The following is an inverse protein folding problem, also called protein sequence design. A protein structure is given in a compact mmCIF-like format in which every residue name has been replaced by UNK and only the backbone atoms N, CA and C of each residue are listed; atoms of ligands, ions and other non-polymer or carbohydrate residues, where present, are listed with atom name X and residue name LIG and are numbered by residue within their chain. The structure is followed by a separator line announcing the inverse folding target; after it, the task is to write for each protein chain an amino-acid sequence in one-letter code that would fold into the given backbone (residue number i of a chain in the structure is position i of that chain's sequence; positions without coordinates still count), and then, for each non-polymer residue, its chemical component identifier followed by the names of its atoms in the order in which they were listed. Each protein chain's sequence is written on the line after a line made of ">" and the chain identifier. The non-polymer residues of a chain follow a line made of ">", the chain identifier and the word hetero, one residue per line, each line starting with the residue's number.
data_IF_601147661135
#
_entry.id   IF_601147661135
#
_cell.length_a   1.000
_cell.length_b   1.000
_cell.length_c   1.000
_cell.angle_alpha   90.00
_cell.angle_beta   90.00
_cell.angle_gamma   90.00
#
_symmetry.space_group_name_H-M   'P 1'
#
loop_
_entity.id
_entity.type
_entity.pdbx_description
1 polymer ?
#
# COMPACT_ATOMS: atom_id res chain seq x y z
N UNK A 1 -12.55 -16.70 15.50
CA UNK A 1 -12.70 -16.24 16.74
C UNK A 1 -11.36 -15.74 17.66
N UNK A 2 -11.40 -14.37 17.87
CA UNK A 2 -10.09 -13.34 18.62
C UNK A 2 -10.02 -14.44 19.73
N UNK A 3 -8.58 -14.24 20.13
CA UNK A 3 -8.18 -15.12 21.23
C UNK A 3 -7.91 -14.29 22.03
N UNK A 4 -8.45 -13.84 23.64
CA UNK A 4 -8.15 -12.40 24.37
C UNK A 4 -7.04 -12.60 24.48
N UNK A 5 -6.32 -11.34 24.72
CA UNK A 5 -4.75 -11.45 24.82
C UNK A 5 -3.99 -11.40 23.48
N UNK A 6 -4.11 -11.93 22.29
CA UNK A 6 -3.70 -12.07 21.31
C UNK A 6 -3.87 -10.43 20.49
N UNK A 7 -2.87 -10.64 19.62
CA UNK A 7 -2.70 -9.59 18.16
C UNK A 7 -2.98 -10.13 17.12
N UNK A 8 -4.33 -9.92 16.02
CA UNK A 8 -4.29 -10.01 14.80
C UNK A 8 -2.95 -9.92 14.14
N UNK A 9 -2.58 -11.38 13.51
CA UNK A 9 -1.48 -10.70 12.64
C UNK A 9 -1.12 -11.25 10.93
N UNK A 10 -1.05 -10.40 9.69
CA UNK A 10 -0.63 -11.29 8.60
C UNK A 10 0.90 -11.93 8.95
N UNK A 11 0.88 -12.98 8.58
CA UNK A 11 2.49 -13.69 8.26
C UNK A 11 2.55 -13.83 6.24
N UNK A 12 3.54 -13.83 6.14
CA UNK A 12 4.33 -13.73 4.89
C UNK A 12 5.55 -14.70 5.04
N UNK A 13 5.20 -15.87 4.30
CA UNK A 13 5.94 -16.80 4.45
C UNK A 13 7.26 -16.76 3.13
N UNK A 14 8.67 -16.79 3.46
CA UNK A 14 9.80 -16.68 2.44
C UNK A 14 9.73 -18.02 1.86
N UNK A 15 9.12 -18.51 0.16
CA UNK A 15 9.23 -19.27 -0.13
C UNK A 15 10.17 -19.84 -1.35
N UNK A 16 11.29 -18.52 -1.60
CA UNK A 16 12.07 -18.46 -2.34
C UNK A 16 13.61 -18.25 -1.78
N UNK A 17 14.56 -19.22 -1.77
CA UNK A 17 15.63 -19.01 -1.48
C UNK A 17 16.61 -18.33 -2.00
N UNK A 18 16.40 -17.97 -3.29
CA UNK A 18 17.40 -17.56 -4.13
C UNK A 18 17.03 -15.56 -3.81
N UNK A 19 15.39 -15.23 -3.42
CA UNK A 19 15.22 -14.00 -3.27
C UNK A 19 14.90 -13.61 -1.96
N UNK A 20 15.09 -13.06 -0.61
CA UNK A 20 14.43 -12.85 0.23
C UNK A 20 13.21 -11.90 0.11
N UNK A 21 12.18 -11.97 -0.18
CA UNK A 21 11.17 -11.25 -0.27
C UNK A 21 10.97 -10.57 1.00
N UNK A 22 10.72 -11.38 1.36
CA UNK A 22 10.28 -10.86 2.84
C UNK A 22 10.92 -10.34 3.83
N UNK A 23 12.37 -9.92 3.41
CA UNK A 23 13.34 -9.56 4.38
C UNK A 23 13.51 -7.70 3.35
N UNK A 24 12.78 -8.56 2.09
CA UNK A 24 13.09 -6.62 1.02
C UNK A 24 11.90 -6.19 1.47
N UNK A 25 10.76 -6.74 2.23
CA UNK A 25 9.45 -6.25 2.14
C UNK A 25 9.43 -5.54 3.97
N UNK A 26 10.28 -6.06 4.68
CA UNK A 26 10.57 -5.04 5.56
C UNK A 26 11.52 -4.34 5.52
N UNK A 27 12.48 -4.22 4.33
CA UNK A 27 13.14 -2.83 4.20
C UNK A 27 12.83 -1.76 3.23
N UNK A 28 11.48 -1.78 2.87
CA UNK A 28 10.09 -1.24 2.49
C UNK A 28 9.17 -0.69 3.57
N UNK A 29 9.52 -1.23 4.50
CA UNK A 29 8.54 -0.92 5.66
C UNK A 29 9.24 -0.08 6.56
N UNK A 30 10.76 -0.30 6.45
CA UNK A 30 11.46 0.57 7.49
C UNK A 30 11.64 1.83 6.63
N UNK A 31 11.73 1.66 5.07
CA UNK A 31 11.78 3.03 4.33
C UNK A 31 10.43 3.86 4.41
N UNK A 32 9.87 3.28 4.61
CA UNK A 32 8.05 3.86 4.20
C UNK A 32 7.85 4.73 5.86
N UNK A 33 8.40 3.39 7.06
CA UNK A 33 8.38 4.61 8.32
C UNK A 33 9.66 5.90 8.46
N UNK A 34 10.24 5.77 8.09
CA UNK A 34 11.81 7.13 7.88
C UNK A 34 10.66 7.91 6.96
N UNK A 35 10.69 7.68 6.05
CA UNK A 35 9.61 9.09 5.45
C UNK A 35 7.97 9.42 5.79
N UNK A 36 7.56 8.95 6.95
CA UNK A 36 6.54 9.08 8.15
C UNK A 36 5.04 8.20 7.07
N UNK A 37 5.10 7.64 6.27
CA UNK A 37 4.31 6.79 5.59
C UNK A 37 3.48 6.22 6.73
N UNK A 38 2.35 6.31 7.16
CA UNK A 38 1.71 5.31 7.95
C UNK A 38 1.82 3.44 7.44
N UNK A 39 2.12 2.75 8.12
CA UNK A 39 1.94 1.15 8.07
C UNK A 39 1.71 0.38 9.56
N UNK A 40 0.90 -0.54 9.54
CA UNK A 40 1.21 -1.09 10.78
C UNK A 40 2.54 -1.61 11.14
N UNK A 41 2.09 -2.34 12.17
CA UNK A 41 3.65 -2.74 13.12
C UNK A 41 3.95 -3.57 12.52
N UNK A 42 5.28 -3.71 11.96
CA UNK A 42 5.56 -5.09 11.07
C UNK A 42 7.04 -5.68 11.46
N UNK A 43 7.61 -6.51 11.57
CA UNK A 43 8.84 -7.48 12.27
C UNK A 43 8.62 -8.34 11.02
N UNK A 44 10.21 -9.03 11.16
CA UNK A 44 10.50 -10.06 11.12
C UNK A 44 10.21 -11.44 11.86
N UNK A 45 9.87 -12.49 11.50
CA UNK A 45 9.98 -13.66 12.24
C UNK A 45 11.02 -14.88 12.38
N UNK A 46 11.99 -15.12 12.74
CA UNK A 46 13.31 -16.09 12.08
C UNK A 46 12.57 -17.80 12.13
N UNK A 47 12.63 -18.26 11.39
CA UNK A 47 12.42 -19.56 11.57
C UNK A 47 13.70 -20.58 11.40
N UNK A 48 13.32 -21.77 11.28
CA UNK A 48 14.33 -22.55 11.51
C UNK A 48 15.73 -22.83 9.99
N UNK A 49 14.60 -22.22 8.51
CA UNK A 49 15.30 -22.13 7.02
C UNK A 49 15.01 -21.38 6.55
N UNK A 50 14.27 -20.30 7.32
CA UNK A 50 14.03 -19.06 6.77
C UNK A 50 13.25 -17.54 7.56
N UNK A 51 13.65 -16.75 6.95
CA UNK A 51 12.59 -15.53 7.56
C UNK A 51 11.69 -15.44 7.11
N UNK A 52 10.53 -14.97 7.99
CA UNK A 52 9.20 -14.66 7.77
C UNK A 52 8.82 -13.15 7.94
N UNK A 53 7.94 -12.54 7.19
CA UNK A 53 7.36 -11.21 7.64
C UNK A 53 6.31 -10.93 7.93
N UNK A 54 6.19 -10.46 9.54
CA UNK A 54 4.34 -10.10 10.04
C UNK A 54 3.96 -9.07 9.97
N UNK A 55 3.41 -8.93 9.74
CA UNK A 55 2.59 -7.45 10.04
C UNK A 55 0.98 -7.08 11.09
N UNK A 56 1.00 -6.25 11.90
CA UNK A 56 -0.33 -6.53 12.51
C UNK A 56 -1.61 -6.12 11.61
N UNK A 57 -2.84 -6.69 11.54
CA UNK A 57 -4.20 -5.80 10.53
C UNK A 57 -4.46 -4.96 11.52
N UNK A 58 -5.05 -3.94 10.56
CA UNK A 58 -5.64 -2.87 10.49
C UNK A 58 -7.24 -2.75 10.66
N UNK A 59 -7.44 -4.38 9.71
CA UNK A 59 -8.69 -4.25 10.18
C UNK A 59 -9.44 -5.19 10.97
N UNK A 60 -8.74 -4.90 12.29
CA UNK A 60 -9.33 -5.37 13.57
C UNK A 60 -8.83 -4.95 14.85
N UNK A 61 -9.41 -4.20 15.58
CA UNK A 61 -9.67 -3.47 16.87
C UNK A 61 -10.51 -4.27 17.88
N UNK A 62 -9.30 -4.98 18.97
CA UNK A 62 -9.64 -5.70 19.31
C UNK A 62 -10.20 -7.11 18.98
N UNK A 63 -11.56 -7.72 19.35
CA UNK A 63 -12.47 -8.57 18.87
C UNK A 63 -13.48 -7.95 17.56
N UNK A 64 -12.88 -6.84 17.06
CA UNK A 64 -14.01 -6.48 16.42
C UNK A 64 -13.47 -5.99 14.77
N UNK A 65 -14.00 -6.38 13.70
CA UNK A 65 -13.62 -6.45 12.47
C UNK A 65 -14.05 -4.55 11.78
N UNK A 66 -13.43 -4.12 11.42
CA UNK A 66 -13.49 -3.25 11.08
C UNK A 66 -13.99 -3.07 9.77
N UNK A 67 -15.19 -2.25 9.23
CA UNK A 67 -15.60 -2.39 7.70
C UNK A 67 -14.09 -1.83 6.77
N UNK A 68 -14.09 -2.36 5.67
CA UNK A 68 -12.78 -2.40 4.62
C UNK A 68 -13.46 -2.71 3.37
N UNK A 69 -13.18 -1.18 2.57
CA UNK A 69 -13.07 -2.01 0.98
C UNK A 69 -11.94 -1.44 0.46
N UNK A 70 -11.43 -2.21 -0.59
CA UNK A 70 -10.36 -1.43 -1.55
C UNK A 70 -11.80 -0.75 -2.69
N UNK A 71 -10.16 0.11 -3.01
CA UNK A 71 -10.56 1.22 -4.36
C UNK A 71 -10.72 -0.36 -5.58
N UNK A 72 -10.74 -1.43 -5.59
CA UNK A 72 -11.03 -2.32 -6.67
C UNK A 72 -12.85 -2.63 -6.47
N UNK A 73 -13.01 -2.85 -5.26
CA UNK A 73 -14.64 -2.78 -4.49
C UNK A 73 -15.24 -1.65 -4.68
N UNK A 74 -14.73 -0.30 -4.57
CA UNK A 74 -15.64 0.75 -4.71
C UNK A 74 -15.69 1.02 -6.31
N UNK A 75 -14.34 0.97 -6.70
CA UNK A 75 -14.43 1.23 -8.28
C UNK A 75 -13.27 0.37 -8.73
N UNK A 76 -14.57 -0.39 -9.85
CA UNK A 76 -13.66 -2.00 -9.80
C UNK A 76 -13.10 -1.49 -11.24
N UNK A 77 -13.64 -0.46 -12.42
CA UNK A 77 -12.73 0.62 -13.35
C UNK A 77 -11.34 1.44 -12.69
N UNK A 78 -11.01 1.21 -12.01
CA UNK A 78 -9.76 2.12 -11.42
C UNK A 78 -8.71 1.94 -11.59
N UNK A 79 -7.78 2.64 -12.42
CA UNK A 79 -6.62 2.13 -13.59
C UNK A 79 -5.77 3.10 -12.89
N UNK A 80 -6.08 4.74 -12.54
CA UNK A 80 -4.95 5.21 -12.36
C UNK A 80 -4.86 5.83 -10.59
N UNK A 81 -4.10 6.70 -10.38
CA UNK A 81 -4.12 7.54 -8.94
C UNK A 81 -5.18 8.50 -9.28
N UNK A 82 -5.16 9.03 -10.28
CA UNK A 82 -6.62 10.22 -10.04
C UNK A 82 -7.52 9.32 -9.79
N UNK A 83 -7.97 8.21 -9.77
CA UNK A 83 -9.63 7.21 -9.67
C UNK A 83 -9.06 7.18 -7.99
N UNK A 84 -8.11 6.91 -7.53
CA UNK A 84 -7.79 6.91 -6.77
C UNK A 84 -8.33 7.96 -5.69
N UNK A 85 -8.04 8.85 -6.12
CA UNK A 85 -7.94 10.55 -5.46
C UNK A 85 -9.24 10.82 -5.32
N UNK A 86 -10.19 10.69 -6.47
CA UNK A 86 -11.32 11.20 -6.91
C UNK A 86 -12.52 10.22 -6.01
N UNK A 87 -12.20 8.48 -5.96
CA UNK A 87 -12.79 8.16 -4.44
C UNK A 87 -12.50 8.77 -3.65
N UNK A 88 -11.61 9.03 -3.07
CA UNK A 88 -11.00 9.53 -1.57
C UNK A 88 -11.52 10.62 -1.28
N UNK A 89 -11.67 11.68 -2.04
CA UNK A 89 -12.54 12.67 -2.20
C UNK A 89 -13.99 12.99 -1.88
N UNK A 90 -14.49 11.74 -3.15
CA UNK A 90 -16.05 11.75 -3.24
C UNK A 90 -16.33 10.72 -2.11
N UNK A 91 -15.65 10.30 -0.73
CA UNK A 91 -15.66 9.50 0.41
C UNK A 91 -15.33 10.13 1.33
N UNK A 92 -15.15 11.74 1.43
CA UNK A 92 -14.92 12.51 1.95
C UNK A 92 -13.48 12.49 2.68
N UNK A 93 -12.63 11.76 2.52
CA UNK A 93 -11.21 11.61 3.30
C UNK A 93 -10.55 12.96 3.06
N UNK A 94 -10.01 13.14 4.49
CA UNK A 94 -9.78 14.50 5.41
C UNK A 94 -8.46 14.92 4.29
N UNK A 95 -7.90 16.25 3.84
CA UNK A 95 -6.45 16.58 3.60
C UNK A 95 -5.52 15.79 3.61
N UNK A 96 -5.35 15.92 5.51
CA UNK A 96 -3.87 14.99 6.08
C UNK A 96 -3.88 13.79 5.60
N UNK A 97 -4.98 13.13 5.26
CA UNK A 97 -4.88 11.36 4.75
C UNK A 97 -4.68 11.66 3.18
N UNK A 98 -5.19 12.55 2.75
CA UNK A 98 -4.69 12.65 1.18
C UNK A 98 -3.22 12.71 0.67
N UNK A 99 -2.44 13.57 1.54
CA UNK A 99 -1.40 13.49 2.16
C UNK A 99 -0.46 12.23 2.17
N UNK A 100 -1.07 11.59 2.66
CA UNK A 100 -0.72 10.21 2.67
C UNK A 100 -0.82 8.91 1.40
N UNK A 101 -1.95 9.51 0.86
CA UNK A 101 -1.88 8.70 -0.35
C UNK A 101 -0.74 9.06 -1.33
N UNK A 102 -0.59 10.44 -1.42
CA UNK A 102 0.23 11.28 -2.24
C UNK A 102 1.66 10.70 -1.54
N UNK A 103 1.76 10.90 -0.47
CA UNK A 103 3.17 9.67 -0.35
C UNK A 103 3.61 8.71 -0.74
N UNK A 104 2.40 7.99 -0.01
CA UNK A 104 2.74 6.31 -0.67
C UNK A 104 2.74 6.43 -2.22
N UNK A 105 1.67 7.21 -3.04
CA UNK A 105 1.93 7.37 -4.69
C UNK A 105 3.30 7.73 -4.99
N UNK A 106 3.64 8.62 -4.63
CA UNK A 106 5.52 8.95 -4.53
C UNK A 106 6.19 7.68 -4.13
N UNK A 107 6.16 7.03 -3.14
CA UNK A 107 7.16 5.73 -2.88
C UNK A 107 7.00 4.90 -3.79
N UNK A 108 6.06 4.37 -4.23
CA UNK A 108 5.79 3.42 -4.97
C UNK A 108 6.38 3.92 -6.35
N UNK A 109 6.41 5.02 -7.20
CA UNK A 109 6.87 5.31 -7.94
C UNK A 109 8.48 5.32 -7.94
N UNK A 110 9.60 6.05 -6.98
CA UNK A 110 10.43 5.86 -6.66
C UNK A 110 11.57 4.68 -5.93
N UNK A 111 10.13 3.85 -5.42
CA UNK A 111 10.82 2.73 -4.99
C UNK A 111 10.99 1.65 -6.07
N UNK A 112 10.42 1.60 -6.91
CA UNK A 112 10.20 0.60 -8.02
C UNK A 112 9.09 -0.36 -7.10
N UNK A 113 8.03 -0.29 -6.89
CA UNK A 113 6.71 -0.67 -6.26
C UNK A 113 5.58 -0.47 -7.22
N UNK A 114 6.03 -1.61 -8.41
CA UNK A 114 5.19 -1.43 -9.84
C UNK A 114 3.92 -2.42 -9.65
N UNK A 115 3.56 -2.89 -8.90
CA UNK A 115 2.88 -3.90 -8.63
C UNK A 115 2.04 -3.06 -7.74
N UNK A 116 1.38 -1.60 -8.45
CA UNK A 116 0.38 -1.00 -7.70
C UNK A 116 -0.89 -0.67 -7.83
N UNK A 117 -1.66 -2.23 -8.41
CA UNK A 117 -2.85 -2.27 -8.21
C UNK A 117 -4.25 -1.57 -7.74
N UNK A 118 -4.96 -2.00 -8.17
CA UNK A 118 -6.13 -1.09 -7.14
C UNK A 118 -6.70 -1.61 -5.87
N UNK A 119 -6.33 -2.77 -5.97
CA UNK A 119 -6.42 -3.88 -4.92
C UNK A 119 -5.59 -3.58 -3.72
N UNK A 120 -4.26 -2.94 -3.73
CA UNK A 120 -3.71 -2.12 -2.88
C UNK A 120 -3.60 -1.12 -2.10
N UNK A 121 -4.85 -0.38 -2.59
CA UNK A 121 -5.44 0.78 -1.96
C UNK A 121 -6.68 0.18 -1.22
N UNK A 122 -6.86 0.87 -0.02
CA UNK A 122 -7.97 0.67 0.74
C UNK A 122 -8.32 1.41 1.91
N UNK A 123 -9.91 1.77 1.95
CA UNK A 123 -10.58 2.27 2.71
C UNK A 123 -11.41 2.19 3.96
N UNK A 124 -11.19 2.63 5.19
CA UNK A 124 -11.61 1.81 6.43
C UNK A 124 -12.66 3.05 6.69
N UNK A 125 -13.69 2.18 7.25
CA UNK A 125 -14.53 3.10 8.13
C UNK A 125 -15.06 2.70 9.58
N UNK A 126 -14.83 3.79 10.15
CA UNK A 126 -15.28 4.08 12.05
C UNK A 126 -16.21 3.95 11.85
N UNK A 127 -16.48 3.93 13.08
CA UNK A 127 -18.05 3.44 13.60
C UNK A 127 -19.04 4.60 13.73
N UNK A 128 -18.26 5.90 13.50
CA UNK A 128 -18.75 7.11 13.50
C UNK A 128 -19.83 7.03 11.62
N UNK A 129 -19.25 6.24 11.43
CA UNK A 129 -19.39 5.84 9.82
C UNK A 129 -18.68 7.05 9.08
N UNK A 130 -17.75 7.80 9.32
CA UNK A 130 -16.69 8.21 8.68
C UNK A 130 -15.45 7.42 7.88
N UNK A 131 -15.19 8.01 7.02
CA UNK A 131 -13.99 7.34 6.19
C UNK A 131 -12.95 7.40 6.08
N UNK A 132 -11.96 6.73 6.33
CA UNK A 132 -10.41 7.30 6.51
C UNK A 132 -10.01 6.14 5.54
N UNK A 133 -8.27 6.52 4.85
CA UNK A 133 -7.12 6.00 4.51
C UNK A 133 -7.11 4.86 4.67
N UNK A 134 -6.61 3.13 4.47
CA UNK A 134 -5.95 2.46 6.05
C UNK A 134 -4.69 2.76 5.39
N UNK A 135 -3.36 2.34 6.62
CA UNK A 135 -1.94 1.90 6.96
C UNK A 135 -1.81 1.55 5.29
N UNK A 136 -0.70 1.83 4.61
CA UNK A 136 -0.14 1.23 3.50
C UNK A 136 -0.05 0.25 4.03
N UNK A 137 -0.25 -0.97 2.79
CA UNK A 137 0.20 -2.85 2.91
C UNK A 137 0.63 -3.03 1.65
N UNK A 138 1.14 -4.37 1.40
CA UNK A 138 1.60 -4.97 0.23
C UNK A 138 2.72 -4.05 -0.32
N UNK A 139 3.56 -2.99 -0.11
CA UNK A 139 4.67 -2.04 -0.51
C UNK A 139 6.17 -2.78 -0.43
N UNK A 140 6.39 -2.97 -1.53
CA UNK A 140 7.27 -3.84 -1.56
C UNK A 140 8.35 -3.95 -3.04
N UNK A 141 9.41 -4.41 -3.52
CA UNK A 141 10.24 -3.86 -4.41
C UNK A 141 9.55 -5.03 -5.64
N UNK A 142 9.31 -4.29 -6.85
CA UNK A 142 8.47 -5.53 -7.99
C UNK A 142 8.84 -5.42 -8.85
N UNK A 143 9.62 -4.82 -9.53
CA UNK A 143 10.37 -4.52 -10.72
C UNK A 143 11.33 -6.28 -11.05
N UNK A 144 10.97 -6.53 -12.05
CA UNK A 144 11.64 -7.62 -12.76
C UNK A 144 13.06 -7.19 -13.26
N UNK A 145 13.82 -7.52 -12.62
CA UNK A 145 15.65 -7.21 -13.12
C UNK A 145 15.80 -7.98 -14.21
N UNK A 146 15.14 -8.84 -14.52
CA UNK A 146 15.46 -10.16 -15.18
C UNK A 146 14.67 -9.55 -16.81
N UNK A 147 13.85 -9.25 -16.74
CA UNK A 147 12.54 -8.87 -18.16
C UNK A 147 13.17 -8.01 -18.76
N UNK A 148 12.81 -7.33 -19.98
CA UNK A 148 12.38 -6.09 -20.35
C UNK A 148 12.39 -5.43 -20.07
N UNK A 149 12.68 -4.03 -19.97
CA UNK A 149 11.75 -2.64 -19.49
C UNK A 149 10.65 -2.51 -19.61
N UNK A 150 9.89 -2.63 -21.13
CA UNK A 150 8.67 -2.53 -21.42
C UNK A 150 7.55 -3.83 -20.61
N UNK A 151 8.41 -4.85 -19.70
CA UNK A 151 7.07 -5.55 -19.02
C UNK A 151 7.01 -4.45 -17.22
N UNK A 152 8.14 -3.80 -16.83
CA UNK A 152 8.36 -2.99 -15.66
C UNK A 152 7.55 -1.95 -15.79
N UNK A 153 6.36 -2.06 -15.79
CA UNK A 153 5.24 -0.82 -15.83
C UNK A 153 4.60 -0.88 -14.45
N UNK A 154 4.00 0.03 -14.11
CA UNK A 154 3.09 0.55 -12.76
C UNK A 154 1.73 -0.36 -13.46
N UNK A 155 1.01 -1.12 -12.27
CA UNK A 155 -0.47 -1.47 -12.59
C UNK A 155 -1.60 0.18 -12.50
N UNK A 156 -1.03 0.71 -12.23
CA UNK A 156 -1.94 1.92 -12.40
C UNK A 156 -1.08 3.33 -12.66
N UNK A 157 -1.61 4.25 -13.41
CA UNK A 157 -1.10 5.36 -14.22
C UNK A 157 -1.23 6.58 -13.29
N UNK A 158 0.23 7.10 -13.72
CA UNK A 158 -0.43 9.23 -13.09
C UNK A 158 -0.47 9.90 -14.47
N UNK A 159 -1.06 10.78 -14.89
CA UNK A 159 -1.29 11.52 -16.12
C UNK A 159 -1.37 10.48 -17.52
N UNK A 160 -2.18 9.33 -17.22
CA UNK A 160 -2.34 8.34 -18.48
C UNK A 160 -0.56 7.52 -18.57
N UNK A 161 0.66 8.00 -17.62
CA UNK A 161 1.38 7.53 -18.02
C UNK A 161 1.73 6.17 -16.80
N UNK A 162 2.10 4.99 -17.27
CA UNK A 162 2.07 3.93 -16.58
C UNK A 162 4.13 3.76 -16.43
N UNK A 163 4.79 4.41 -17.00
CA UNK A 163 6.31 4.37 -17.12
C UNK A 163 6.77 5.89 -17.46
N UNK A 164 7.70 6.08 -17.10
CA UNK A 164 8.29 7.16 -17.06
C UNK A 164 8.01 8.19 -16.92
N UNK A 165 7.54 8.28 -15.47
CA UNK A 165 6.47 9.16 -14.26
C UNK A 165 8.11 10.31 -13.89
N UNK A 166 7.75 11.43 -13.93
CA UNK A 166 8.58 12.30 -13.82
C UNK A 166 7.83 13.02 -12.54
N UNK A 167 9.10 14.03 -11.84
CA UNK A 167 8.70 14.52 -11.03
C UNK A 167 7.42 15.96 -11.38
N UNK A 168 7.69 16.16 -12.59
CA UNK A 168 6.01 17.18 -13.44
C UNK A 168 4.69 16.55 -12.93
N UNK A 169 4.80 15.17 -13.38
CA UNK A 169 3.39 14.43 -13.31
C UNK A 169 3.25 14.26 -11.89
N UNK A 170 3.88 13.84 -10.86
CA UNK A 170 3.51 13.88 -9.17
C UNK A 170 3.11 15.24 -8.75
N UNK A 171 3.75 15.95 -9.15
CA UNK A 171 3.56 17.39 -8.86
C UNK A 171 2.12 18.14 -9.53
N UNK A 172 1.54 17.43 -10.64
CA UNK A 172 0.19 17.87 -11.58
C UNK A 172 -0.84 17.00 -10.52
N UNK A 173 -0.79 15.94 -9.68
CA UNK A 173 -1.60 15.08 -8.48
C UNK A 173 -1.89 16.62 -7.42
N UNK A 174 -0.44 16.46 -7.13
CA UNK A 174 -0.50 17.46 -6.07
C UNK A 174 -1.52 18.86 -5.72
N UNK A 175 -1.17 19.33 -7.25
CA UNK A 175 -2.32 20.45 -7.41
C UNK A 175 -3.36 20.42 -8.08
N UNK A 176 -3.76 18.98 -8.43
CA UNK A 176 -5.40 18.85 -8.38
C UNK A 176 -6.17 18.32 -7.11
N UNK A 177 -5.55 18.13 -6.12
CA UNK A 177 -5.45 17.21 -4.93
C UNK A 177 -5.32 18.14 -3.70
N UNK A 178 -4.62 19.33 -4.23
CA UNK A 178 -4.43 19.98 -3.12
C UNK A 178 -5.77 20.88 -2.01
#
# INVERSE_FOLDING_TARGET
>A
TPIDGFIPMIIKFDEHLEMPTTRIEYSYYLMAKDVGLKMMSSRLLEGETSTHFLTERFDRVGNTKVHTQTLAAMNPFANSYEDLFDVACRIGILPAELSQLFLLMTMNVLSGNIDDHNKNFSFMMATDGVWHITPAYDFTFSVDTSAPGYINRHCMTINNKNADIERADLLQIAKRYN
#
